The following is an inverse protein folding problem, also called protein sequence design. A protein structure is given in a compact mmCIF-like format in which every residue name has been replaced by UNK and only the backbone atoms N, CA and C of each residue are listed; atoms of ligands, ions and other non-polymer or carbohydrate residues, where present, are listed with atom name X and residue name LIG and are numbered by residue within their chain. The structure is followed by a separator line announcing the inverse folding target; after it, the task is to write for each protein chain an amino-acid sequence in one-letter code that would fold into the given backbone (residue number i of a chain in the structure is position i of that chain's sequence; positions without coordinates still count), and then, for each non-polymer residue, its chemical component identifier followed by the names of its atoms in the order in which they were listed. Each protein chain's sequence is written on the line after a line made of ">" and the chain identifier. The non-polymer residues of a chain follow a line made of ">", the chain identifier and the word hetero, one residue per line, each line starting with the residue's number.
data_IF_720606378080
#
_entry.id   IF_720606378080
#
_cell.length_a   1.000
_cell.length_b   1.000
_cell.length_c   1.000
_cell.angle_alpha   90.00
_cell.angle_beta   90.00
_cell.angle_gamma   90.00
#
_symmetry.space_group_name_H-M   'P 1'
#
loop_
_entity.id
_entity.type
_entity.pdbx_description
1 polymer ?
#
# COMPACT_ATOMS: atom_id res chain seq x y z
N UNK A 1 17.19 16.87 11.62
CA UNK A 1 17.89 15.49 11.72
C UNK A 1 18.10 14.07 12.52
N UNK A 2 17.85 14.61 13.58
CA UNK A 2 17.29 13.36 14.96
C UNK A 2 15.95 12.00 14.05
N UNK A 3 15.25 13.02 13.90
CA UNK A 3 13.77 12.27 13.31
C UNK A 3 13.70 11.38 12.34
N UNK A 4 14.84 12.02 11.33
CA UNK A 4 15.20 11.68 9.91
C UNK A 4 16.66 10.74 9.48
N UNK A 5 17.14 10.09 11.37
CA UNK A 5 18.45 9.17 11.23
C UNK A 5 19.47 9.74 10.59
N UNK A 6 19.70 11.45 10.63
CA UNK A 6 20.84 11.99 10.28
C UNK A 6 22.33 12.35 11.44
N UNK A 7 21.57 12.09 12.55
CA UNK A 7 22.17 12.82 13.57
C UNK A 7 23.95 12.55 13.67
N UNK A 8 23.98 11.46 13.37
CA UNK A 8 25.46 10.75 13.51
C UNK A 8 26.43 11.19 12.30
N UNK A 9 25.23 11.28 11.24
CA UNK A 9 26.45 12.00 10.19
C UNK A 9 26.03 13.85 10.32
N UNK A 10 25.75 13.78 11.08
CA UNK A 10 25.64 15.53 11.27
C UNK A 10 26.45 16.36 10.50
N UNK A 11 27.88 15.58 11.07
CA UNK A 11 29.50 16.53 10.65
C UNK A 11 30.16 16.04 8.97
N UNK A 12 29.14 14.79 8.50
CA UNK A 12 29.85 14.51 7.77
C UNK A 12 29.47 15.61 6.65
N UNK A 13 30.63 15.22 5.52
CA UNK A 13 30.19 16.15 4.08
C UNK A 13 29.13 15.12 3.39
N UNK A 14 28.15 16.17 2.16
CA UNK A 14 26.80 15.55 1.61
C UNK A 14 27.64 14.56 1.00
N UNK A 15 28.89 14.91 0.16
CA UNK A 15 29.10 13.44 -0.75
C UNK A 15 29.78 11.90 0.17
N UNK A 16 29.70 12.01 1.42
CA UNK A 16 30.02 10.94 1.96
C UNK A 16 28.37 10.15 2.17
N UNK A 17 27.52 10.75 2.19
CA UNK A 17 26.03 10.52 2.79
C UNK A 17 25.68 9.13 1.24
N UNK A 18 24.94 8.31 1.87
CA UNK A 18 24.36 7.50 0.54
C UNK A 18 22.82 7.91 -0.03
N UNK A 19 22.71 7.28 -1.05
CA UNK A 19 21.69 8.23 -1.59
C UNK A 19 20.59 8.02 -0.89
N UNK A 20 19.45 7.18 0.10
CA UNK A 20 19.05 7.40 0.87
C UNK A 20 19.05 8.27 2.03
N UNK A 21 20.31 8.96 2.49
CA UNK A 21 21.21 9.64 3.75
C UNK A 21 20.25 10.70 2.91
N UNK A 22 20.81 11.56 1.74
CA UNK A 22 21.14 12.38 1.05
C UNK A 22 19.59 12.86 0.42
N UNK A 23 18.35 12.11 0.55
CA UNK A 23 17.36 12.32 0.16
C UNK A 23 16.58 12.96 1.38
N UNK A 24 16.68 12.14 2.76
CA UNK A 24 16.57 12.39 3.55
C UNK A 24 16.83 14.06 4.21
N UNK A 25 18.30 14.13 3.73
CA UNK A 25 18.94 15.74 3.83
C UNK A 25 17.78 16.52 2.82
N UNK A 26 18.00 16.33 2.36
CA UNK A 26 16.96 17.38 1.10
C UNK A 26 15.30 17.63 1.64
N UNK A 27 15.14 16.01 2.68
CA UNK A 27 13.35 16.94 3.46
C UNK A 27 13.87 17.41 4.59
N UNK A 28 14.96 17.31 4.98
CA UNK A 28 15.66 18.45 6.72
C UNK A 28 15.75 19.60 5.96
N UNK A 29 16.22 19.89 4.78
CA UNK A 29 16.53 21.12 4.72
C UNK A 29 15.50 21.85 4.14
N UNK A 30 14.18 21.24 3.75
CA UNK A 30 12.91 21.74 3.17
C UNK A 30 12.09 22.27 4.34
N UNK A 31 12.23 21.33 5.27
CA UNK A 31 11.58 21.73 6.34
C UNK A 31 12.08 22.94 7.48
N UNK A 32 13.41 22.98 7.15
CA UNK A 32 14.25 24.61 7.94
C UNK A 32 13.62 25.72 8.36
N UNK A 33 12.89 26.08 7.51
CA UNK A 33 11.60 27.34 7.20
C UNK A 33 10.30 26.57 7.61
N UNK A 34 10.17 25.79 8.30
CA UNK A 34 8.63 25.54 8.38
C UNK A 34 7.48 25.37 7.89
N UNK A 35 7.50 25.41 6.14
CA UNK A 35 6.47 25.32 5.33
C UNK A 35 5.10 25.13 5.72
N UNK A 36 4.30 25.90 5.24
CA UNK A 36 2.60 25.22 4.93
C UNK A 36 2.71 24.04 4.25
N UNK A 37 3.29 24.14 3.21
CA UNK A 37 3.16 23.27 2.21
C UNK A 37 4.58 22.55 1.38
N UNK A 38 4.61 21.53 1.86
CA UNK A 38 5.60 20.69 1.29
C UNK A 38 5.37 19.75 0.23
N UNK A 39 6.06 19.78 -0.91
CA UNK A 39 5.83 19.17 -1.95
C UNK A 39 7.19 17.54 -1.84
N UNK A 40 7.28 16.83 -1.76
CA UNK A 40 8.28 15.35 -1.74
C UNK A 40 7.81 14.50 -3.44
N UNK A 41 9.06 14.43 -3.90
CA UNK A 41 9.11 13.62 -5.05
C UNK A 41 9.69 12.26 -4.69
N UNK A 42 8.84 11.56 -4.66
CA UNK A 42 9.23 9.74 -4.72
C UNK A 42 9.79 9.53 -2.98
N UNK A 43 9.78 10.01 -1.99
CA UNK A 43 10.29 10.45 -0.58
C UNK A 43 10.99 9.36 -0.27
N UNK A 44 10.25 7.92 -0.37
CA UNK A 44 11.26 6.83 0.20
C UNK A 44 11.60 6.10 -0.82
N UNK A 45 11.43 6.12 -2.41
CA UNK A 45 12.48 5.10 -3.04
C UNK A 45 13.79 5.03 -2.81
N UNK A 46 13.74 3.42 -2.73
CA UNK A 46 15.67 3.55 -2.26
C UNK A 46 16.11 3.20 -1.00
N UNK A 47 14.82 3.68 0.38
CA UNK A 47 14.74 3.53 1.34
C UNK A 47 14.42 2.05 1.87
N UNK A 48 15.31 1.30 3.23
CA UNK A 48 14.65 0.27 3.97
C UNK A 48 13.43 0.69 4.05
N UNK A 49 13.08 -0.86 4.36
CA UNK A 49 11.82 -1.10 5.16
C UNK A 49 11.35 -0.04 6.71
N UNK A 50 12.40 -0.08 7.30
CA UNK A 50 12.32 0.23 8.87
C UNK A 50 12.46 1.70 8.52
N UNK A 51 13.43 2.18 7.86
CA UNK A 51 13.94 3.43 7.91
C UNK A 51 12.55 4.58 7.00
N UNK A 52 11.97 3.41 6.17
CA UNK A 52 10.64 4.11 5.17
C UNK A 52 9.42 4.02 6.54
N UNK A 53 9.32 3.29 7.29
CA UNK A 53 8.10 3.18 8.35
C UNK A 53 8.09 4.76 8.87
N UNK A 54 9.38 4.91 9.37
CA UNK A 54 10.14 5.77 10.53
C UNK A 54 9.36 7.34 9.97
N UNK A 55 9.73 7.14 8.43
CA UNK A 55 10.02 8.51 7.28
C UNK A 55 8.14 8.75 7.51
N UNK A 56 7.39 7.51 7.23
CA UNK A 56 6.09 7.55 7.20
C UNK A 56 5.45 8.35 8.46
N UNK A 57 5.54 7.59 9.73
CA UNK A 57 5.62 8.24 11.09
C UNK A 57 5.91 10.07 11.17
N UNK A 58 6.52 10.31 10.78
CA UNK A 58 7.02 11.59 10.36
C UNK A 58 6.53 12.88 9.82
N UNK A 59 6.29 11.92 8.34
CA UNK A 59 4.98 12.74 7.41
C UNK A 59 4.04 12.59 8.27
N UNK A 60 3.77 12.05 8.74
CA UNK A 60 1.85 11.95 9.24
C UNK A 60 2.19 12.97 10.77
N UNK A 61 2.85 13.32 11.25
CA UNK A 61 3.15 13.95 12.44
C UNK A 61 3.38 15.62 12.25
N UNK A 62 3.80 15.83 10.90
CA UNK A 62 4.24 16.81 9.84
C UNK A 62 2.80 17.61 9.53
N UNK A 63 2.08 16.62 8.78
CA UNK A 63 0.61 17.07 8.48
C UNK A 63 -0.02 17.69 9.74
N UNK A 64 -0.36 16.40 10.63
CA UNK A 64 -0.82 16.61 11.81
C UNK A 64 -0.86 18.16 12.72
N UNK A 65 0.04 18.46 12.59
CA UNK A 65 0.73 19.97 12.84
C UNK A 65 0.76 20.85 11.80
N UNK A 66 0.01 20.35 11.05
CA UNK A 66 -1.11 21.49 10.08
C UNK A 66 -0.12 21.74 8.84
N UNK A 67 1.37 21.41 8.74
CA UNK A 67 2.01 21.56 7.37
C UNK A 67 1.13 20.32 5.99
N UNK A 68 0.58 21.03 5.28
CA UNK A 68 -0.16 19.83 4.29
C UNK A 68 1.15 20.03 3.25
N UNK A 69 0.96 18.61 3.12
CA UNK A 69 1.67 17.63 2.38
C UNK A 69 1.25 17.06 0.64
N UNK A 70 1.99 17.54 -0.55
CA UNK A 70 1.72 16.72 -1.61
C UNK A 70 2.99 15.80 -1.89
N UNK A 71 2.47 14.44 -1.90
CA UNK A 71 4.01 13.68 -2.59
C UNK A 71 3.44 12.78 -3.70
N UNK A 72 4.79 12.68 -4.75
CA UNK A 72 4.55 11.64 -5.58
C UNK A 72 5.01 10.41 -5.42
N UNK A 73 4.09 9.43 -5.85
CA UNK A 73 4.78 7.69 -5.28
C UNK A 73 4.10 6.85 -6.27
N UNK A 74 5.09 5.76 -6.48
CA UNK A 74 4.67 4.73 -7.48
C UNK A 74 4.73 3.39 -6.02
N UNK A 75 4.64 3.99 -4.77
CA UNK A 75 4.50 2.82 -3.73
C UNK A 75 2.80 3.37 -3.57
N UNK A 76 2.24 2.45 -4.14
CA UNK A 76 0.46 2.57 -4.10
C UNK A 76 0.05 2.25 -2.41
N UNK A 77 1.01 1.19 -1.86
CA UNK A 77 0.96 1.27 -0.22
C UNK A 77 1.26 2.33 0.28
N UNK A 78 2.45 3.28 0.04
CA UNK A 78 2.53 4.34 0.89
C UNK A 78 1.03 5.67 0.31
N UNK A 79 0.80 5.86 -1.20
CA UNK A 79 -0.13 6.74 -1.08
C UNK A 79 -1.55 6.08 -0.12
N UNK A 80 -2.17 4.61 -0.08
CA UNK A 80 -2.69 4.15 0.98
C UNK A 80 -2.70 4.59 2.70
N UNK A 81 -1.76 4.47 2.75
CA UNK A 81 -0.85 4.55 4.13
C UNK A 81 -1.03 6.34 4.60
N UNK A 82 -0.44 7.18 3.72
CA UNK A 82 0.13 8.23 4.08
C UNK A 82 -1.55 9.34 3.67
N UNK A 83 -1.73 9.72 2.04
CA UNK A 83 -2.94 10.00 1.80
C UNK A 83 -4.24 9.99 2.46
N UNK A 84 -4.37 11.18 2.24
CA UNK A 84 -6.06 11.04 2.35
C UNK A 84 -7.05 11.06 1.05
N UNK A 85 -5.90 11.82 -0.21
CA UNK A 85 -6.35 11.92 -1.72
C UNK A 85 -5.40 11.87 -2.27
N UNK A 86 -6.07 10.98 -3.02
CA UNK A 86 -5.34 10.79 -4.48
C UNK A 86 -5.48 10.83 -5.84
N UNK A 87 -4.62 11.23 -6.66
CA UNK A 87 -4.77 11.33 -7.90
C UNK A 87 -3.74 10.24 -8.71
N UNK A 88 -4.50 9.52 -9.91
CA UNK A 88 -3.93 8.34 -10.06
C UNK A 88 -3.23 9.12 -11.55
N UNK A 89 -2.41 8.88 -11.90
CA UNK A 89 -1.43 9.40 -13.48
C UNK A 89 -1.48 8.31 -14.23
N UNK A 90 -1.63 7.91 -15.51
CA UNK A 90 -1.73 7.59 -16.45
C UNK A 90 -1.14 7.85 -18.28
N UNK A 91 -0.47 7.51 -18.50
CA UNK A 91 0.24 8.20 -19.98
C UNK A 91 -0.35 10.08 -19.61
N UNK A 92 0.21 10.63 -18.52
CA UNK A 92 0.37 11.89 -18.56
C UNK A 92 -0.86 12.38 -18.66
N UNK A 93 -1.85 11.75 -18.47
CA UNK A 93 -3.23 11.84 -18.13
C UNK A 93 -4.05 11.72 -16.23
N UNK A 94 -4.80 12.65 -16.08
CA UNK A 94 -5.25 11.81 -14.39
C UNK A 94 -6.24 11.47 -14.68
N UNK A 95 -6.47 9.96 -14.40
CA UNK A 95 -7.41 8.68 -14.81
C UNK A 95 -7.99 8.70 -13.28
N UNK A 96 -7.86 9.05 -12.44
CA UNK A 96 -8.90 9.18 -11.53
C UNK A 96 -8.31 10.10 -10.10
N UNK A 97 -9.19 10.78 -9.10
CA UNK A 97 -9.04 11.51 -8.48
C UNK A 97 -9.98 11.49 -7.36
N UNK A 98 -9.66 11.52 -6.17
CA UNK A 98 -10.67 11.19 -4.79
C UNK A 98 -10.01 11.29 -3.78
N UNK A 99 -11.12 10.52 -3.16
CA UNK A 99 -10.30 10.25 -1.28
C UNK A 99 -10.23 8.64 -1.48
N UNK A 100 -9.01 8.57 -0.56
CA UNK A 100 -8.29 6.97 -0.87
C UNK A 100 -9.91 5.87 -0.09
N UNK A 101 -10.64 6.55 0.76
CA UNK A 101 -11.37 5.70 1.22
C UNK A 101 -12.59 5.41 0.21
N UNK A 102 -13.03 6.49 -0.64
CA UNK A 102 -13.93 6.52 -1.61
C UNK A 102 -13.48 5.02 -2.78
N UNK A 103 -11.99 5.56 -3.14
CA UNK A 103 -11.83 4.35 -3.78
C UNK A 103 -12.18 3.28 -4.00
N UNK A 104 -11.24 3.16 -2.77
CA UNK A 104 -11.19 1.91 -2.00
C UNK A 104 -12.87 1.07 -1.97
N UNK A 105 -13.72 2.11 -1.40
CA UNK A 105 -14.89 1.95 -1.08
C UNK A 105 -15.87 1.03 -2.66
N UNK A 106 -15.15 1.15 -3.73
CA UNK A 106 -15.56 1.34 -5.08
C UNK A 106 -15.19 -0.49 -5.32
N UNK A 107 -14.38 -1.11 -4.66
CA UNK A 107 -13.62 -2.12 -5.30
C UNK A 107 -14.62 -3.07 -4.31
N UNK A 108 -15.46 -4.11 -5.16
CA UNK A 108 -16.38 -4.90 -4.70
C UNK A 108 -16.17 -6.42 -4.31
N UNK A 109 -15.04 -6.57 -4.26
CA UNK A 109 -14.41 -7.84 -3.71
C UNK A 109 -13.15 -7.43 -3.64
N UNK A 110 -12.90 -8.31 -2.08
CA UNK A 110 -11.38 -8.67 -1.52
C UNK A 110 -10.34 -9.66 -1.95
N UNK A 111 -9.33 -10.01 -2.47
CA UNK A 111 -8.33 -10.94 -2.34
C UNK A 111 -7.74 -11.33 -1.27
N UNK A 112 -7.76 -12.45 -0.75
CA UNK A 112 -6.97 -12.54 0.21
C UNK A 112 -6.33 -13.81 -0.12
N UNK A 113 -5.29 -13.73 0.07
CA UNK A 113 -4.09 -15.63 0.24
C UNK A 113 -4.34 -16.11 1.49
N UNK A 114 -4.49 -17.48 1.92
CA UNK A 114 -4.70 -17.83 3.13
C UNK A 114 -3.35 -19.02 3.07
N UNK A 115 -3.13 -18.98 4.04
CA UNK A 115 -1.67 -20.43 4.42
C UNK A 115 -2.78 -21.56 4.93
N UNK A 116 -2.83 -22.74 4.22
CA UNK A 116 -3.54 -23.78 4.66
C UNK A 116 -2.91 -25.27 4.79
N UNK A 117 -3.40 -25.75 5.56
CA UNK A 117 -2.65 -27.35 5.55
C UNK A 117 -3.81 -28.31 5.21
N UNK A 118 -3.66 -29.32 4.48
CA UNK A 118 -4.65 -30.10 4.47
C UNK A 118 -5.58 -30.57 3.11
N UNK A 119 -6.27 -31.10 2.76
CA UNK A 119 -7.64 -31.14 1.65
C UNK A 119 -6.92 -30.79 0.51
N UNK A 120 -6.93 -31.39 -0.70
CA UNK A 120 -7.04 -30.99 -2.12
C UNK A 120 -8.04 -30.63 -3.02
N UNK A 121 -9.41 -30.57 -2.52
CA UNK A 121 -10.59 -29.92 -3.39
C UNK A 121 -10.83 -28.70 -2.51
N UNK A 122 -11.17 -28.00 -3.54
CA UNK A 122 -11.57 -26.46 -2.53
C UNK A 122 -12.88 -26.06 -3.06
N UNK A 123 -13.54 -25.89 -1.90
CA UNK A 123 -15.25 -25.51 -1.96
C UNK A 123 -15.59 -24.87 -2.59
N UNK A 124 -17.18 -24.80 -3.17
CA UNK A 124 -17.83 -24.29 -3.87
C UNK A 124 -18.59 -23.56 -2.85
N UNK A 125 -18.62 -22.07 -3.25
CA UNK A 125 -19.21 -21.09 -2.27
C UNK A 125 -19.51 -20.71 -3.24
N UNK A 126 -21.00 -20.05 -3.32
CA UNK A 126 -21.84 -19.12 -4.01
C UNK A 126 -21.12 -17.69 -3.89
N UNK A 127 -21.22 -17.14 -4.79
CA UNK A 127 -20.33 -15.71 -4.87
C UNK A 127 -19.19 -15.54 -4.03
N UNK A 128 -18.10 -16.63 -3.97
CA UNK A 128 -16.51 -16.98 -3.38
C UNK A 128 -16.01 -17.41 -4.74
N UNK A 129 -14.62 -16.78 -5.18
CA UNK A 129 -14.14 -17.47 -6.16
C UNK A 129 -12.96 -17.65 -5.51
N UNK A 130 -12.25 -19.27 -5.49
CA UNK A 130 -11.12 -20.20 -4.91
C UNK A 130 -10.56 -20.84 -5.41
N UNK A 131 -8.89 -20.41 -5.57
CA UNK A 131 -8.05 -20.08 -6.55
C UNK A 131 -6.63 -21.12 -5.60
N UNK A 132 -6.50 -22.59 -5.71
CA UNK A 132 -5.11 -22.67 -5.78
C UNK A 132 -3.70 -22.36 -6.26
N UNK A 133 -2.76 -21.39 -5.20
CA UNK A 133 -1.94 -20.60 -6.21
C UNK A 133 -0.56 -21.80 -5.87
N UNK A 134 -0.89 -22.37 -4.61
CA UNK A 134 0.23 -23.19 -4.14
C UNK A 134 0.23 -24.58 -3.39
N UNK A 135 0.98 -25.25 -2.55
CA UNK A 135 1.01 -26.75 -2.54
C UNK A 135 -0.02 -26.31 -0.99
N UNK A 136 0.72 -24.68 0.01
CA UNK A 136 0.34 -24.54 1.11
C UNK A 136 -0.81 -23.06 0.88
N UNK A 137 -1.08 -22.66 -0.16
CA UNK A 137 -1.49 -21.11 -0.37
C UNK A 137 -2.82 -21.77 -1.08
N UNK A 138 -4.27 -20.90 -0.68
CA UNK A 138 -5.39 -20.41 -1.64
C UNK A 138 -5.17 -18.98 -1.56
N UNK A 139 -5.95 -18.68 -2.84
CA UNK A 139 -6.13 -17.59 -2.86
C UNK A 139 -8.00 -17.75 -3.21
N UNK A 140 -8.40 -16.45 -2.05
CA UNK A 140 -10.10 -16.26 -2.12
C UNK A 140 -10.54 -14.72 -2.65
N UNK A 141 -11.12 -15.00 -3.09
CA UNK A 141 -11.73 -13.54 -3.65
C UNK A 141 -13.45 -13.46 -2.72
N UNK A 142 -13.27 -12.28 -2.19
CA UNK A 142 -14.54 -12.23 -1.08
C UNK A 142 -15.10 -11.26 -1.55
N UNK A 143 -16.59 -11.05 -1.77
CA UNK A 143 -17.40 -10.28 -2.15
C UNK A 143 -17.44 -8.90 -1.09
N UNK A 144 -17.43 -7.97 -1.15
CA UNK A 144 -18.21 -6.75 0.14
C UNK A 144 -18.65 -7.12 1.27
N UNK A 145 -19.52 -7.55 0.85
CA UNK A 145 -20.89 -8.09 1.71
C UNK A 145 -20.71 -9.49 2.54
N UNK A 146 -19.46 -10.21 1.64
CA UNK A 146 -19.36 -11.74 2.29
C UNK A 146 -18.42 -11.68 3.72
N UNK A 147 -19.04 -12.93 4.48
CA UNK A 147 -18.16 -12.83 5.59
C UNK A 147 -17.16 -13.93 5.48
N UNK A 148 -16.11 -14.08 5.70
CA UNK A 148 -14.55 -14.78 6.06
C UNK A 148 -15.30 -15.50 7.03
N UNK A 149 -15.80 -15.73 7.85
CA UNK A 149 -16.35 -17.21 8.23
C UNK A 149 -17.15 -17.86 7.50
N UNK A 150 -17.81 -17.41 6.68
CA UNK A 150 -18.04 -18.38 5.71
C UNK A 150 -16.89 -18.98 4.85
N UNK A 151 -16.00 -18.11 4.92
CA UNK A 151 -14.72 -18.71 4.09
C UNK A 151 -13.84 -20.28 4.63
N UNK A 152 -14.11 -19.67 5.83
CA UNK A 152 -13.17 -20.49 7.27
C UNK A 152 -14.32 -22.00 6.95
N UNK A 153 -15.74 -21.30 7.32
CA UNK A 153 -16.36 -22.72 7.17
C UNK A 153 -16.17 -23.94 6.13
N UNK A 154 -16.54 -23.36 5.13
CA UNK A 154 -16.51 -23.94 3.59
C UNK A 154 -15.15 -24.58 3.20
N UNK A 155 -14.15 -23.90 3.76
CA UNK A 155 -12.91 -24.52 3.99
C UNK A 155 -12.66 -25.90 4.91
N UNK A 156 -13.00 -25.66 6.20
CA UNK A 156 -12.77 -26.79 7.40
C UNK A 156 -13.85 -27.98 6.52
N UNK A 157 -15.11 -27.92 6.02
CA UNK A 157 -15.72 -28.76 5.35
C UNK A 157 -14.95 -29.59 4.78
N UNK A 158 -14.18 -29.27 3.97
CA UNK A 158 -13.49 -29.76 2.65
C UNK A 158 -11.62 -30.14 3.44
N UNK A 159 -11.87 -30.03 4.70
CA UNK A 159 -10.32 -30.49 5.32
C UNK A 159 -9.51 -29.87 5.13
N UNK A 160 -9.58 -28.73 5.20
CA UNK A 160 -8.79 -27.49 4.92
C UNK A 160 -8.22 -26.49 6.36
N UNK A 161 -7.37 -26.91 7.20
CA UNK A 161 -7.16 -25.94 8.23
C UNK A 161 -6.70 -24.46 7.53
N UNK A 162 -6.86 -23.28 7.79
CA UNK A 162 -6.33 -22.68 7.83
C UNK A 162 -5.19 -22.18 9.28
N UNK A 163 -3.87 -21.91 8.64
CA UNK A 163 -3.10 -21.68 9.89
C UNK A 163 -2.85 -20.18 9.50
N UNK A 164 -3.01 -19.45 8.32
CA UNK A 164 -2.58 -17.93 8.12
C UNK A 164 -3.61 -17.16 7.18
N UNK A 165 -3.69 -15.73 7.01
CA UNK A 165 -4.26 -15.15 6.68
C UNK A 165 -3.81 -13.51 6.32
N UNK A 166 -3.59 -13.39 5.07
CA UNK A 166 -3.06 -11.90 4.46
C UNK A 166 -3.97 -11.12 3.15
N UNK A 167 -3.66 -10.10 2.99
CA UNK A 167 -4.57 -9.70 1.84
C UNK A 167 -3.57 -10.20 0.96
N UNK A 168 -3.95 -9.96 -0.31
CA UNK A 168 -3.40 -10.80 -1.89
C UNK A 168 -2.10 -9.82 -1.86
N UNK A 169 -2.78 -8.05 -2.47
CA UNK A 169 -2.03 -6.67 -2.42
C UNK A 169 -2.69 -5.94 -1.31
N UNK A 170 -1.82 -4.85 -1.45
CA UNK A 170 -2.48 -2.92 -1.13
C UNK A 170 -3.39 -3.17 -2.15
N UNK A 171 -4.56 -2.51 -1.23
CA UNK A 171 -6.14 -2.50 -1.77
C UNK A 171 -5.94 -1.17 -3.27
N UNK A 172 -5.21 -0.37 -2.98
CA UNK A 172 -4.82 0.60 -4.32
C UNK A 172 -4.53 0.05 -5.21
N UNK A 173 -3.13 -0.96 -5.11
CA UNK A 173 -2.96 -1.92 -6.13
C UNK A 173 -3.79 -2.18 -6.81
N UNK A 174 -4.99 -3.29 -6.32
CA UNK A 174 -5.44 -4.02 -6.90
C UNK A 174 -6.92 -2.70 -7.73
N UNK A 175 -6.79 -1.64 -6.76
CA UNK A 175 -7.78 -0.62 -7.79
C UNK A 175 -7.09 -0.40 -9.21
N UNK A 176 -6.03 -0.26 -8.86
CA UNK A 176 -5.19 0.70 -10.05
C UNK A 176 -5.51 -0.02 -11.53
N UNK A 177 -4.77 -1.84 -10.64
CA UNK A 177 -4.66 -2.62 -11.76
C UNK A 177 -5.95 -2.54 -12.59
N UNK A 178 -7.08 -3.02 -11.93
CA UNK A 178 -8.29 -3.19 -12.60
C UNK A 178 -9.20 -2.03 -13.55
N UNK A 179 -8.77 -0.89 -13.04
CA UNK A 179 -9.01 0.30 -13.67
C UNK A 179 -8.21 0.68 -14.78
N UNK A 180 -6.84 0.35 -15.09
CA UNK A 180 -6.28 0.03 -16.28
C UNK A 180 -6.32 -0.60 -17.30
N UNK A 181 -6.91 -2.07 -16.49
CA UNK A 181 -7.68 -2.89 -17.32
C UNK A 181 -9.06 -2.86 -18.13
N UNK A 182 -9.58 -2.16 -17.38
CA UNK A 182 -10.99 -1.68 -17.71
C UNK A 182 -10.98 -0.11 -18.61
N UNK A 183 -9.78 0.20 -18.99
CA UNK A 183 -9.39 0.98 -20.11
C UNK A 183 -9.09 0.52 -21.23
N UNK A 184 -8.22 -0.57 -21.30
CA UNK A 184 -7.96 -1.49 -22.33
C UNK A 184 -8.58 -2.65 -23.09
N UNK A 185 -9.49 -2.74 -22.53
CA UNK A 185 -10.91 -3.59 -23.18
C UNK A 185 -11.83 -2.77 -23.55
N UNK A 186 -11.75 -0.93 -23.32
CA UNK A 186 -12.82 -0.71 -23.94
C UNK A 186 -12.46 0.52 -24.97
N UNK A 187 -11.19 0.24 -25.29
CA UNK A 187 -10.71 1.36 -26.61
C UNK A 187 -10.34 -0.30 -27.75
#
# INVERSE_FOLDING_TARGET
>A
LRRLGLWDKRLARARELSGGMKRRLLIARALVHEPPLLILDEPTAGVDIELRRGMWEFLRELNAGGTTIILTTHYLEEAETLCRRVAMINHGRIVEDGLVADLLARLHQETFVLTVNGGEVLPDLPGFAFRRIGAQEIEVDVPRDGRLNAVFDALNRCGIEVLGLKNKANRLEEFFVRMVEAQRDGA
#
